data_IF_248773908262
#
_entry.id   IF_248773908262
#
_cell.length_a   1.000
_cell.length_b   1.000
_cell.length_c   1.000
_cell.angle_alpha   90.00
_cell.angle_beta   90.00
_cell.angle_gamma   90.00
#
_symmetry.space_group_name_H-M   'P 1'
#
loop_
_entity.id
_entity.type
_entity.pdbx_description
1 polymer ?
#
# COMPACT_ATOMS: atom_id res chain seq x y z
N UNK A 1 1.56 20.83 15.97
CA UNK A 1 -0.21 21.11 15.77
C UNK A 1 -0.88 22.53 16.08
N UNK A 2 -1.39 23.05 17.23
CA UNK A 2 -1.96 23.47 17.52
C UNK A 2 -1.20 25.19 17.86
N UNK A 3 0.49 25.11 17.51
CA UNK A 3 0.69 26.50 18.10
C UNK A 3 0.78 27.47 16.80
N UNK A 4 0.20 27.29 15.61
CA UNK A 4 0.18 28.40 14.58
C UNK A 4 -1.49 28.40 14.09
N UNK A 5 -2.37 27.43 14.74
CA UNK A 5 -3.55 27.40 14.36
C UNK A 5 -4.95 28.56 15.12
N UNK A 6 -4.82 29.98 14.07
CA UNK A 6 -5.77 31.28 15.17
C UNK A 6 -6.65 30.88 14.40
N UNK A 7 -7.49 32.29 14.28
CA UNK A 7 -8.52 32.88 13.55
C UNK A 7 -8.00 34.30 13.23
N UNK A 8 -7.55 34.18 12.10
CA UNK A 8 -7.22 35.82 11.40
C UNK A 8 -8.06 35.97 10.66
N UNK A 9 -8.64 37.04 10.24
CA UNK A 9 -9.99 37.83 9.22
C UNK A 9 -11.30 36.91 9.23
N UNK A 10 -11.49 36.39 10.64
CA UNK A 10 -12.93 35.70 10.57
C UNK A 10 -12.72 34.15 9.94
N UNK A 11 -11.19 33.83 9.79
CA UNK A 11 -11.11 32.34 9.46
C UNK A 11 -9.63 31.49 9.74
N UNK A 12 -10.32 30.27 10.55
CA UNK A 12 -9.28 29.42 11.68
C UNK A 12 -8.45 29.41 10.57
N UNK A 13 -7.11 29.26 10.36
CA UNK A 13 -5.87 28.94 9.30
C UNK A 13 -4.52 28.60 10.37
N UNK A 14 -4.00 27.82 9.38
CA UNK A 14 -2.82 27.54 9.70
C UNK A 14 -1.47 27.40 8.88
N UNK A 15 -0.55 28.45 9.02
CA UNK A 15 0.77 28.48 7.32
C UNK A 15 1.79 28.11 8.36
N UNK A 16 2.29 26.99 9.02
CA UNK A 16 3.24 26.09 9.58
C UNK A 16 4.34 25.83 9.31
N UNK A 17 5.64 26.86 9.32
CA UNK A 17 6.59 26.46 8.35
C UNK A 17 7.73 25.62 8.68
N UNK A 18 8.12 25.42 10.01
CA UNK A 18 9.05 24.13 10.52
C UNK A 18 8.25 22.66 10.09
N UNK A 19 8.63 22.32 8.76
CA UNK A 19 8.00 20.60 8.48
C UNK A 19 8.85 19.81 9.79
N UNK A 20 9.31 19.68 10.76
CA UNK A 20 10.02 18.70 11.24
C UNK A 20 9.35 18.50 12.46
N UNK A 21 8.99 19.49 12.96
CA UNK A 21 7.39 19.26 13.87
C UNK A 21 6.46 18.16 13.81
N UNK A 22 6.05 17.71 13.02
CA UNK A 22 4.98 16.99 12.56
C UNK A 22 4.71 15.86 13.76
N UNK A 23 3.29 16.03 13.71
CA UNK A 23 2.32 15.03 15.22
C UNK A 23 1.22 15.05 14.88
N UNK A 24 0.84 15.55 13.27
CA UNK A 24 -1.00 15.40 13.12
C UNK A 24 -0.85 14.42 11.50
N UNK A 25 -2.26 13.68 11.50
CA UNK A 25 -2.86 13.17 10.31
C UNK A 25 -4.10 13.84 9.91
N UNK A 26 -4.38 14.74 9.15
CA UNK A 26 -6.05 14.86 8.89
C UNK A 26 -6.61 14.52 7.57
N UNK A 27 -7.61 14.83 7.31
CA UNK A 27 -8.38 15.26 5.76
C UNK A 27 -8.25 16.19 5.31
N UNK A 28 -7.95 16.34 3.87
CA UNK A 28 -7.75 17.89 2.79
C UNK A 28 -9.68 16.95 2.32
N UNK A 29 -10.44 18.04 2.58
CA UNK A 29 -11.86 17.84 1.68
C UNK A 29 -12.31 18.95 0.66
N UNK A 30 -11.46 20.16 0.71
CA UNK A 30 -11.46 20.87 -0.20
C UNK A 30 -10.46 22.19 -0.77
N UNK A 31 -10.60 22.70 -1.41
CA UNK A 31 -9.46 23.79 -1.57
C UNK A 31 -10.11 25.41 -2.52
N UNK A 32 -9.63 26.59 -1.83
CA UNK A 32 -9.68 27.46 -2.72
C UNK A 32 -8.74 28.33 -3.04
N UNK A 33 -8.55 28.33 -4.47
CA UNK A 33 -7.16 28.85 -4.94
C UNK A 33 -7.17 30.55 -4.28
N UNK A 34 -8.02 31.14 -4.51
CA UNK A 34 -8.23 32.16 -4.30
C UNK A 34 -8.25 32.81 -2.88
N UNK A 35 -8.15 32.02 -1.84
CA UNK A 35 -7.87 32.22 -0.37
C UNK A 35 -6.98 33.11 0.32
N UNK A 36 -7.49 34.02 0.61
CA UNK A 36 -6.51 35.48 0.50
C UNK A 36 -5.10 35.15 1.51
N UNK A 37 -4.10 35.76 0.70
CA UNK A 37 -2.96 35.05 1.48
C UNK A 37 -2.36 36.26 2.82
N UNK A 38 -3.05 37.04 2.95
CA UNK A 38 -3.09 37.53 4.34
C UNK A 38 -4.22 37.13 5.82
N UNK A 39 -4.64 36.18 5.17
CA UNK A 39 -6.12 35.27 6.38
C UNK A 39 -4.89 34.44 6.98
N UNK A 40 -3.59 34.21 6.92
CA UNK A 40 -2.70 33.36 8.00
C UNK A 40 -1.42 34.25 9.41
N UNK A 41 -1.46 33.57 9.53
CA UNK A 41 -0.67 33.93 11.37
C UNK A 41 0.82 34.66 10.63
N UNK A 42 1.26 33.23 9.97
CA UNK A 42 2.45 33.12 9.18
C UNK A 42 2.14 34.04 7.87
N UNK A 43 2.52 35.06 7.19
CA UNK A 43 1.73 35.65 5.72
C UNK A 43 2.42 33.92 4.53
N UNK A 44 1.55 34.02 4.05
CA UNK A 44 1.61 33.19 2.72
C UNK A 44 1.98 33.93 1.94
N UNK A 45 2.87 33.21 0.99
CA UNK A 45 3.71 33.95 -0.28
C UNK A 45 2.35 34.39 -1.87
N UNK A 46 1.52 33.46 -1.21
CA UNK A 46 0.13 33.48 -2.42
C UNK A 46 -1.15 33.72 -1.75
N UNK A 47 -1.90 33.42 -2.30
CA UNK A 47 -3.07 33.46 -2.16
C UNK A 47 -3.03 31.60 -2.93
N UNK A 48 -4.44 30.76 -1.87
CA UNK A 48 -5.13 29.59 -2.35
C UNK A 48 -4.14 28.80 -0.55
N UNK A 49 -5.35 28.05 -0.60
CA UNK A 49 -5.39 26.89 0.29
C UNK A 49 -6.12 25.83 0.54
N UNK A 50 -5.81 25.19 1.63
CA UNK A 50 -6.17 23.68 1.56
C UNK A 50 -7.57 23.78 2.70
N UNK A 51 -8.79 23.60 2.64
CA UNK A 51 -9.62 23.02 3.37
C UNK A 51 -9.37 22.07 3.99
N UNK A 52 -9.36 21.40 5.23
CA UNK A 52 -9.01 20.46 6.44
C UNK A 52 -9.89 20.12 7.39
N UNK A 53 -10.65 19.08 7.20
CA UNK A 53 -10.99 18.52 8.51
C UNK A 53 -10.62 17.70 9.21
N UNK A 54 -10.38 18.61 10.87
CA UNK A 54 -9.36 17.57 11.91
C UNK A 54 -10.45 16.53 12.83
N UNK A 55 -9.91 15.87 13.64
CA UNK A 55 -10.51 14.49 14.29
C UNK A 55 -10.42 15.23 15.81
N UNK A 56 -10.41 16.96 16.16
CA UNK A 56 -11.45 17.49 17.69
C UNK A 56 -12.53 17.66 18.03
N UNK A 57 -13.31 17.02 17.20
CA UNK A 57 -14.83 17.41 16.75
C UNK A 57 -15.26 19.11 16.80
N UNK A 58 -16.41 19.14 16.69
CA UNK A 58 -16.81 20.39 16.05
C UNK A 58 -17.01 21.38 17.05
N UNK A 59 -16.38 21.59 18.47
CA UNK A 59 -16.18 22.72 18.92
C UNK A 59 -14.91 23.55 18.62
N UNK A 60 -14.02 22.87 18.11
CA UNK A 60 -12.81 22.77 17.76
C UNK A 60 -12.63 23.95 16.68
N UNK A 61 -11.85 25.08 16.43
CA UNK A 61 -11.83 25.82 14.96
C UNK A 61 -12.82 26.13 14.44
N UNK A 62 -13.19 26.19 12.66
CA UNK A 62 -14.45 26.53 12.33
C UNK A 62 -15.31 24.75 12.35
N UNK A 63 -16.19 24.36 13.46
CA UNK A 63 -17.21 23.45 13.50
C UNK A 63 -15.82 22.20 13.08
N UNK A 64 -14.85 21.83 13.36
CA UNK A 64 -13.86 20.88 12.75
C UNK A 64 -12.92 21.27 11.78
N UNK A 65 -12.92 22.25 11.40
CA UNK A 65 -12.64 22.41 9.82
C UNK A 65 -11.14 23.31 10.05
N UNK A 66 -10.37 23.99 9.45
CA UNK A 66 -9.70 25.09 9.44
C UNK A 66 -8.90 25.22 8.14
N UNK A 67 -8.27 26.25 7.42
CA UNK A 67 -7.19 26.83 6.27
C UNK A 67 -6.35 25.91 6.61
N UNK A 68 -5.50 25.47 5.02
CA UNK A 68 -3.78 25.23 5.68
C UNK A 68 -3.46 25.71 4.23
N UNK A 69 -2.38 27.24 4.25
CA UNK A 69 -2.14 27.48 3.35
C UNK A 69 -1.28 26.64 2.13
N UNK A 70 -1.26 26.74 0.88
CA UNK A 70 -0.84 25.88 0.13
C UNK A 70 0.98 25.90 0.26
N UNK A 71 1.44 27.30 0.67
CA UNK A 71 2.75 27.36 1.31
C UNK A 71 3.12 26.53 2.52
N UNK A 72 2.58 26.30 3.22
CA UNK A 72 2.99 24.63 4.34
C UNK A 72 3.20 23.92 3.72
N UNK A 73 4.53 23.40 4.50
CA UNK A 73 5.51 22.18 3.52
C UNK A 73 4.55 21.04 4.29
N UNK A 74 3.76 20.48 3.40
CA UNK A 74 2.94 19.19 3.79
C UNK A 74 3.77 17.99 2.97
N UNK A 75 4.51 17.18 3.47
CA UNK A 75 5.49 16.24 3.27
C UNK A 75 4.70 14.80 2.29
N UNK A 76 3.53 14.89 2.83
CA UNK A 76 3.19 13.33 2.72
C UNK A 76 1.31 13.42 2.42
N UNK A 77 1.38 13.09 1.22
CA UNK A 77 -0.13 13.14 0.55
C UNK A 77 -0.68 11.60 0.54
N UNK A 78 -1.85 11.05 1.12
CA UNK A 78 -2.34 10.01 1.39
C UNK A 78 -3.36 10.35 -0.10
N UNK A 79 -3.61 9.53 -1.37
CA UNK A 79 -5.01 9.69 -1.90
C UNK A 79 -5.46 8.27 -1.82
N UNK A 80 -6.57 8.57 -1.52
CA UNK A 80 -7.74 6.96 -1.50
C UNK A 80 -9.43 7.56 -1.95
N UNK A 81 -9.41 6.17 -2.45
CA UNK A 81 -10.90 6.21 -2.93
C UNK A 81 -11.68 5.06 -2.61
N UNK A 82 -13.24 5.93 -1.81
CA UNK A 82 -13.87 4.50 -1.44
C UNK A 82 -15.10 4.30 -2.38
N UNK A 83 -15.02 2.88 -2.17
CA UNK A 83 -16.42 2.26 -3.35
C UNK A 83 -17.70 1.53 -2.53
N UNK A 84 -18.64 1.44 -3.03
CA UNK A 84 -19.77 0.74 -2.40
C UNK A 84 -20.04 -0.37 -3.45
N UNK A 85 -19.48 -0.32 -4.94
CA UNK A 85 -19.68 -1.77 -5.87
C UNK A 85 -19.61 -2.95 -5.53
N UNK A 86 -18.78 -2.81 -4.28
CA UNK A 86 -18.55 -4.68 -3.84
C UNK A 86 -19.55 -4.98 -2.50
N UNK A 87 -20.10 -6.20 -2.52
CA UNK A 87 -20.78 -6.38 -1.33
C UNK A 87 -19.95 -7.21 -0.93
N UNK A 88 -18.83 -8.13 -0.95
CA UNK A 88 -17.39 -8.39 0.26
C UNK A 88 -16.13 -8.37 -1.02
N UNK A 89 -14.98 -8.60 0.28
CA UNK A 89 -13.87 -8.28 0.19
C UNK A 89 -13.00 -9.86 1.42
N UNK A 90 -12.20 -10.44 0.24
CA UNK A 90 -11.56 -11.40 1.11
C UNK A 90 -10.27 -11.08 1.03
N UNK A 91 -9.24 -11.12 1.69
CA UNK A 91 -7.88 -10.74 1.53
C UNK A 91 -6.80 -11.49 2.85
N UNK A 92 -6.10 -12.21 2.60
CA UNK A 92 -5.36 -13.22 3.27
C UNK A 92 -4.11 -12.40 3.92
N UNK A 93 -3.25 -12.01 2.91
CA UNK A 93 -2.33 -10.47 3.40
C UNK A 93 -3.20 -9.38 3.40
N UNK A 94 -2.55 -8.50 3.97
CA UNK A 94 -3.54 -7.03 3.95
C UNK A 94 -2.45 -5.94 4.65
N UNK A 95 -1.27 -6.32 5.00
CA UNK A 95 0.04 -4.93 4.81
C UNK A 95 1.46 -5.91 4.76
N UNK A 96 1.40 -4.90 3.96
CA UNK A 96 2.40 -5.07 3.06
C UNK A 96 3.90 -4.74 3.81
N UNK A 97 4.57 -5.78 4.77
CA UNK A 97 5.91 -5.77 5.70
C UNK A 97 6.73 -6.76 4.77
N UNK A 98 7.04 -7.45 4.02
CA UNK A 98 7.80 -8.06 3.58
C UNK A 98 7.41 -8.11 1.71
N UNK A 99 8.74 -7.72 1.04
CA UNK A 99 8.81 -7.85 -0.18
C UNK A 99 10.11 -8.81 -0.74
N UNK A 100 9.11 -9.54 -1.84
CA UNK A 100 10.03 -10.58 -2.91
C UNK A 100 10.83 -9.65 -3.97
N UNK A 101 12.00 -9.36 -4.31
CA UNK A 101 12.39 -8.61 -5.18
C UNK A 101 12.75 -10.04 -6.58
N UNK A 102 12.80 -9.88 -7.61
CA UNK A 102 13.12 -10.32 -8.74
C UNK A 102 14.66 -10.33 -8.80
N UNK A 103 15.24 -11.83 -9.51
CA UNK A 103 16.30 -12.23 -9.20
C UNK A 103 17.36 -11.04 -9.94
N UNK A 104 16.98 -10.60 -10.38
CA UNK A 104 17.90 -9.15 -11.44
C UNK A 104 17.68 -7.84 -10.92
N UNK A 105 16.81 -7.42 -9.50
CA UNK A 105 16.80 -6.73 -8.98
C UNK A 105 17.48 -7.03 -7.56
N UNK A 106 17.46 -8.37 -7.47
CA UNK A 106 18.21 -8.97 -5.94
C UNK A 106 20.00 -8.51 -6.78
N UNK A 107 20.47 -9.04 -7.29
CA UNK A 107 21.51 -9.15 -8.14
C UNK A 107 22.44 -7.60 -7.71
N UNK A 108 21.08 -6.71 -8.14
CA UNK A 108 21.91 -5.45 -8.15
C UNK A 108 21.74 -4.76 -6.34
N UNK A 109 20.87 -5.13 -5.70
CA UNK A 109 20.66 -4.58 -4.38
C UNK A 109 22.17 -5.66 -3.54
N UNK A 110 22.77 -6.88 -4.09
CA UNK A 110 23.57 -7.45 -3.51
C UNK A 110 23.27 -8.04 -1.96
N UNK A 111 24.54 -8.51 -1.38
CA UNK A 111 24.29 -9.17 -0.12
C UNK A 111 23.84 -7.53 0.92
N UNK A 112 24.36 -6.50 1.22
CA UNK A 112 24.10 -6.01 1.61
C UNK A 112 22.66 -5.00 1.79
N UNK A 113 21.91 -5.21 0.74
CA UNK A 113 20.46 -4.88 0.54
C UNK A 113 20.97 -3.25 0.20
N UNK A 114 21.75 -3.08 -0.55
CA UNK A 114 22.32 -1.34 -1.20
C UNK A 114 21.55 -1.08 -2.05
N UNK A 115 20.05 0.09 -1.45
CA UNK A 115 18.86 0.30 -2.46
C UNK A 115 19.84 2.01 -2.93
N UNK A 116 21.00 2.12 -2.97
CA UNK A 116 21.79 3.20 -4.21
C UNK A 116 21.88 1.97 -5.72
N UNK A 117 21.94 1.07 -5.63
CA UNK A 117 22.57 0.41 -6.70
C UNK A 117 21.22 0.03 -7.65
N UNK A 118 19.95 0.45 -6.86
CA UNK A 118 19.01 -0.03 -7.56
C UNK A 118 18.22 1.58 -7.87
N UNK A 119 17.77 1.47 -9.04
CA UNK A 119 16.86 2.67 -9.97
C UNK A 119 15.48 2.29 -9.53
N UNK A 120 14.19 3.44 -10.18
CA UNK A 120 13.42 3.16 -10.46
C UNK A 120 12.39 2.28 -11.59
N UNK A 121 13.58 2.53 -12.59
CA UNK A 121 13.83 1.61 -14.07
C UNK A 121 13.76 0.10 -14.12
N UNK A 122 14.58 -0.37 -12.80
CA UNK A 122 14.27 -1.82 -12.20
C UNK A 122 13.16 -2.39 -12.08
N UNK A 123 12.46 -1.58 -11.17
CA UNK A 123 10.83 -2.13 -10.63
C UNK A 123 9.60 -2.23 -12.05
N UNK A 124 10.31 -1.45 -13.49
CA UNK A 124 9.37 -1.18 -14.68
C UNK A 124 9.88 -2.20 -15.56
N UNK A 125 11.10 -2.55 -15.24
CA UNK A 125 11.86 -3.32 -16.76
C UNK A 125 13.08 -4.22 -16.30
N UNK A 126 12.77 -4.77 -14.67
CA UNK A 126 12.86 -6.02 -14.58
C UNK A 126 12.43 -7.29 -15.06
N UNK A 127 12.89 -8.40 -14.06
CA UNK A 127 11.99 -9.63 -14.54
C UNK A 127 10.64 -9.37 -13.64
N UNK A 128 9.58 -10.13 -13.90
CA UNK A 128 8.43 -10.17 -13.17
C UNK A 128 8.70 -11.18 -11.90
N UNK A 129 8.08 -10.97 -10.76
CA UNK A 129 7.71 -11.46 -10.41
C UNK A 129 6.11 -12.54 -9.35
N UNK A 130 6.01 -13.58 -9.40
CA UNK A 130 4.29 -14.23 -9.47
C UNK A 130 4.60 -14.48 -8.60
N UNK A 131 2.97 -14.17 -7.86
CA UNK A 131 2.33 -14.36 -6.44
C UNK A 131 1.41 -15.30 -6.78
N UNK A 132 0.45 -15.92 -5.54
CA UNK A 132 -0.82 -16.60 -6.09
C UNK A 132 -1.10 -17.09 -4.98
N UNK A 133 -2.66 -16.78 -5.01
CA UNK A 133 -3.16 -17.31 -3.65
C UNK A 133 -4.86 -17.55 -3.86
N UNK A 134 -4.54 -19.19 -3.36
CA UNK A 134 -5.82 -19.79 -3.32
C UNK A 134 -7.17 -19.12 -2.58
N UNK A 135 -8.05 -18.85 -3.14
CA UNK A 135 -9.60 -18.47 -2.67
C UNK A 135 -10.81 -19.58 -2.30
N UNK A 136 -11.39 -20.38 -1.47
CA UNK A 136 -12.48 -21.05 -1.76
C UNK A 136 -13.98 -20.59 -1.32
N UNK A 137 -14.19 -18.94 -1.05
CA UNK A 137 -15.23 -18.26 -1.44
C UNK A 137 -15.82 -18.27 -2.94
N UNK A 138 -16.88 -19.19 -3.44
CA UNK A 138 -17.88 -18.90 -3.83
C UNK A 138 -18.18 -17.65 -3.96
N UNK A 139 -18.54 -17.47 -5.33
CA UNK A 139 -19.45 -15.98 -6.13
C UNK A 139 -18.93 -15.72 -7.36
N UNK A 140 -19.26 -14.22 -7.27
CA UNK A 140 -18.86 -13.47 -8.65
C UNK A 140 -17.91 -12.69 -8.28
N UNK A 141 -16.58 -12.68 -9.24
CA UNK A 141 -15.52 -11.55 -8.57
C UNK A 141 -15.32 -10.85 -9.71
N UNK A 142 -16.03 -9.92 -8.94
CA UNK A 142 -15.81 -8.19 -9.87
C UNK A 142 -14.44 -7.43 -10.11
N UNK A 143 -13.40 -7.16 -8.93
CA UNK A 143 -12.13 -6.97 -9.45
C UNK A 143 -10.94 -7.68 -8.01
N UNK A 144 -9.63 -7.55 -8.34
CA UNK A 144 -8.85 -7.56 -7.74
C UNK A 144 -8.14 -7.03 -7.28
N UNK A 145 -7.77 -6.36 -5.69
CA UNK A 145 -6.52 -5.46 -5.10
C UNK A 145 -5.66 -5.24 -4.83
N UNK A 146 -4.61 -5.31 -5.08
CA UNK A 146 -2.97 -5.48 -5.10
C UNK A 146 -1.89 -4.23 -4.94
N UNK A 147 -0.62 -5.09 -4.46
CA UNK A 147 0.01 -3.19 -4.06
C UNK A 147 0.77 -3.27 -5.46
N UNK A 148 1.36 -1.53 -6.04
CA UNK A 148 2.59 -1.57 -6.88
C UNK A 148 3.55 -0.68 -5.92
N UNK A 149 4.88 -1.09 -6.49
CA UNK A 149 5.74 -0.06 -5.66
C UNK A 149 6.09 1.19 -6.73
N UNK A 150 6.04 1.43 -7.75
CA UNK A 150 6.52 2.46 -8.71
C UNK A 150 5.44 3.02 -9.73
N UNK A 151 5.10 3.98 -9.91
CA UNK A 151 4.45 4.44 -10.95
C UNK A 151 4.87 3.58 -12.35
N UNK A 152 3.81 3.34 -13.67
CA UNK A 152 3.86 2.73 -14.56
C UNK A 152 4.57 1.58 -14.24
N UNK A 153 4.75 0.57 -13.16
CA UNK A 153 4.67 -0.49 -12.88
C UNK A 153 3.86 -1.82 -13.66
N UNK A 154 4.57 -2.37 -14.72
CA UNK A 154 3.95 -3.68 -15.38
C UNK A 154 2.95 -4.58 -14.40
N UNK A 155 2.29 -4.90 -14.44
CA UNK A 155 1.22 -6.04 -14.28
C UNK A 155 0.40 -7.08 -14.88
N UNK A 156 0.29 -8.07 -14.81
CA UNK A 156 -0.85 -8.61 -14.87
C UNK A 156 -1.43 -9.66 -13.62
N UNK A 157 -2.75 -9.76 -13.99
CA UNK A 157 -3.29 -10.15 -12.59
C UNK A 157 -4.62 -11.44 -13.97
N UNK A 158 -4.84 -12.56 -13.07
CA UNK A 158 -4.92 -13.63 -13.89
C UNK A 158 -6.17 -14.55 -12.81
N UNK A 159 -7.05 -15.07 -13.17
CA UNK A 159 -7.97 -16.09 -11.75
C UNK A 159 -8.57 -17.20 -13.06
N UNK A 160 -7.54 -18.12 -12.09
CA UNK A 160 -7.97 -19.65 -12.42
C UNK A 160 -8.73 -20.42 -12.11
N UNK A 161 -9.34 -21.48 -12.73
CA UNK A 161 -10.35 -22.44 -12.11
C UNK A 161 -9.49 -23.19 -11.21
N UNK A 162 -9.93 -23.80 -9.93
CA UNK A 162 -9.52 -24.31 -8.75
C UNK A 162 -8.12 -23.89 -8.38
N UNK A 163 -7.36 -24.56 -8.38
CA UNK A 163 -5.77 -24.99 -7.67
C UNK A 163 -5.21 -24.74 -8.96
N UNK A 164 -4.60 -23.76 -9.63
CA UNK A 164 -4.02 -23.64 -10.53
C UNK A 164 -4.69 -24.29 -12.09
N UNK A 165 -6.19 -24.50 -12.30
CA UNK A 165 -6.88 -24.93 -13.47
C UNK A 165 -6.68 -23.57 -14.31
N UNK A 166 -7.53 -23.97 -15.33
CA UNK A 166 -7.85 -22.76 -16.63
C UNK A 166 -7.63 -21.91 -16.12
N UNK A 167 -7.27 -20.47 -17.28
CA UNK A 167 -7.71 -18.95 -16.70
C UNK A 167 -9.08 -19.01 -17.56
N UNK A 168 -9.56 -18.43 -16.23
CA UNK A 168 -10.89 -17.68 -16.28
C UNK A 168 -11.28 -16.54 -16.66
N UNK A 169 -10.05 -15.45 -16.19
CA UNK A 169 -10.07 -14.18 -16.86
C UNK A 169 -8.48 -13.47 -16.49
N UNK A 170 -8.29 -12.53 -17.54
CA UNK A 170 -6.51 -11.71 -17.32
C UNK A 170 -6.86 -10.57 -17.62
N UNK A 171 -6.28 -9.60 -16.91
CA UNK A 171 -6.03 -8.47 -17.05
C UNK A 171 -4.63 -7.70 -16.91
N UNK A 172 -4.19 -7.04 -17.46
CA UNK A 172 -2.82 -6.71 -17.71
C UNK A 172 -2.79 -5.19 -17.54
N UNK A 173 -1.92 -4.67 -17.53
CA UNK A 173 -1.62 -2.80 -17.91
C UNK A 173 -0.48 -2.30 -16.53
N UNK A 174 -0.78 -1.26 -16.20
CA UNK A 174 0.01 -0.04 -15.68
C UNK A 174 -0.86 0.97 -14.58
N UNK A 175 -0.62 1.42 -13.89
CA UNK A 175 -0.99 2.31 -12.75
C UNK A 175 0.09 3.59 -12.55
N UNK A 176 -0.35 4.81 -13.41
CA UNK A 176 0.38 6.13 -13.03
C UNK A 176 0.69 6.10 -11.46
N UNK A 177 0.81 6.23 -10.99
CA UNK A 177 1.01 6.50 -9.38
C UNK A 177 1.19 5.00 -8.12
N UNK A 178 2.20 5.03 -7.34
CA UNK A 178 2.37 4.01 -6.39
C UNK A 178 1.18 3.81 -5.53
N UNK A 179 0.99 2.49 -5.05
CA UNK A 179 -0.05 2.12 -3.86
C UNK A 179 -0.28 1.11 -4.12
N UNK A 180 -1.54 0.81 -3.36
CA UNK A 180 -2.66 0.06 -3.75
C UNK A 180 -3.36 -0.01 -4.87
N UNK A 181 -3.64 -0.48 -5.78
CA UNK A 181 -4.42 -0.44 -6.61
C UNK A 181 -5.74 -1.60 -6.55
N UNK A 182 -7.06 -1.24 -7.64
CA UNK A 182 -7.78 -2.00 -7.66
C UNK A 182 -8.55 -2.42 -9.24
N UNK A 183 -8.05 -3.93 -9.44
CA UNK A 183 -8.36 -4.06 -11.26
C UNK A 183 -9.33 -4.43 -11.49
N UNK A 184 -10.33 -3.90 -12.00
CA UNK A 184 -12.22 -4.11 -12.20
C UNK A 184 -11.95 -5.09 -13.65
N UNK A 185 -12.67 -6.51 -13.52
CA UNK A 185 -12.74 -7.00 -15.20
C UNK A 185 -14.29 -6.72 -15.28
N UNK A 186 -14.44 -6.47 -16.78
CA UNK A 186 -15.16 -6.14 -17.53
C UNK A 186 -16.59 -6.47 -17.39
N UNK A 187 -16.52 -8.20 -17.07
CA UNK A 187 -17.48 -9.20 -16.98
C UNK A 187 -17.22 -9.82 -15.37
N UNK A 188 -18.29 -9.94 -14.50
CA UNK A 188 -18.14 -10.49 -13.28
C UNK A 188 -17.52 -12.30 -13.35
N UNK A 189 -16.64 -12.60 -12.76
CA UNK A 189 -16.39 -14.30 -13.18
C UNK A 189 -16.83 -14.90 -11.92
N UNK A 190 -17.55 -15.73 -12.11
CA UNK A 190 -18.05 -16.75 -11.63
C UNK A 190 -16.75 -18.00 -10.83
N UNK A 191 -17.23 -17.96 -9.73
CA UNK A 191 -16.07 -19.05 -9.08
C UNK A 191 -16.68 -19.97 -8.00
N UNK A 192 -16.34 -20.97 -8.19
CA UNK A 192 -16.28 -21.96 -6.79
C UNK A 192 -15.18 -21.73 -5.83
N UNK A 193 -13.42 -22.62 -6.10
CA UNK A 193 -12.76 -22.54 -5.63
C UNK A 193 -11.65 -22.23 -6.96
N UNK A 194 -10.90 -21.09 -6.52
CA UNK A 194 -10.04 -20.90 -7.93
C UNK A 194 -8.87 -20.18 -7.05
N UNK A 195 -7.38 -19.88 -7.79
CA UNK A 195 -6.65 -19.43 -7.87
C UNK A 195 -6.21 -17.44 -8.61
N UNK A 196 -5.91 -16.73 -8.22
CA UNK A 196 -5.71 -15.56 -8.30
C UNK A 196 -4.17 -15.32 -7.98
N UNK A 197 -3.61 -15.39 -9.87
CA UNK A 197 -2.14 -14.83 -9.98
C UNK A 197 -2.14 -13.72 -10.02
N UNK A 198 -0.89 -13.18 -9.45
CA UNK A 198 -0.33 -11.83 -10.08
C UNK A 198 1.07 -11.49 -9.80
N UNK A 199 1.23 -11.08 -11.49
CA UNK A 199 2.43 -11.04 -11.61
C UNK A 199 3.29 -9.40 -11.71
N UNK A 200 4.06 -9.01 -11.36
CA UNK A 200 4.39 -7.48 -11.31
C UNK A 200 5.88 -7.18 -11.39
N UNK A 201 6.05 -6.51 -12.32
CA UNK A 201 7.75 -6.27 -12.63
C UNK A 201 8.45 -6.24 -11.37
N UNK A 202 9.82 -6.97 -11.33
CA UNK A 202 11.10 -5.71 -10.01
C UNK A 202 10.70 -6.46 -8.49
N UNK A 203 9.02 -6.53 -8.08
CA UNK A 203 9.05 -7.10 -6.93
C UNK A 203 7.30 -7.30 -6.28
N UNK A 204 7.00 -7.87 -5.33
CA UNK A 204 5.83 -8.50 -5.19
C UNK A 204 5.58 -8.08 -3.34
N UNK A 205 4.52 -7.68 -2.92
CA UNK A 205 4.35 -7.50 -1.46
C UNK A 205 3.80 -8.01 -0.95
N UNK A 206 4.14 -8.87 -0.04
CA UNK A 206 3.90 -9.86 1.27
C UNK A 206 3.43 -9.46 2.59
N UNK A 207 2.22 -10.53 3.23
CA UNK A 207 2.09 -9.85 4.67
C UNK A 207 3.24 -10.28 5.11
N UNK A 208 3.93 -9.36 6.39
CA UNK A 208 4.67 -9.93 7.18
C UNK A 208 5.25 -11.35 7.99
N UNK A 209 5.84 -11.64 9.00
CA UNK A 209 5.93 -13.12 9.12
C UNK A 209 5.12 -12.79 10.67
N UNK A 210 5.22 -13.80 11.45
CA UNK A 210 4.52 -14.41 13.08
C UNK A 210 5.76 -13.64 14.23
N UNK A 211 6.85 -12.97 13.53
CA UNK A 211 7.89 -11.92 14.25
C UNK A 211 7.35 -10.54 14.58
N UNK A 212 7.20 -9.75 14.16
CA UNK A 212 6.88 -8.64 13.68
C UNK A 212 6.51 -7.92 14.73
N UNK A 213 7.26 -6.99 15.18
CA UNK A 213 7.11 -6.25 16.26
C UNK A 213 6.38 -4.72 15.90
N UNK A 214 6.32 -3.93 16.44
CA UNK A 214 5.56 -2.28 16.13
C UNK A 214 5.55 -1.56 17.28
N UNK A 215 5.77 -0.91 17.44
CA UNK A 215 5.67 0.25 18.34
C UNK A 215 4.14 1.34 17.91
N UNK A 216 3.32 1.40 19.45
CA UNK A 216 2.32 2.32 18.50
C UNK A 216 2.91 3.40 19.64
N UNK A 217 2.90 4.75 19.22
CA UNK A 217 3.09 5.76 19.99
C UNK A 217 1.31 6.48 20.40
N UNK A 218 0.95 6.51 21.48
CA UNK A 218 0.19 7.29 21.82
C UNK A 218 0.46 8.81 22.34
N UNK A 219 -0.09 9.89 22.54
CA UNK A 219 0.67 11.03 23.05
C UNK A 219 0.86 11.08 24.81
N UNK A 220 0.65 9.77 25.25
CA UNK A 220 0.78 9.68 26.52
C UNK A 220 1.85 8.64 26.58
N UNK A 221 2.08 7.01 25.84
CA UNK A 221 2.61 6.10 25.92
C UNK A 221 3.42 5.29 25.18
N UNK A 222 4.13 4.78 25.10
CA UNK A 222 5.06 3.97 24.02
C UNK A 222 4.30 2.51 24.22
N UNK A 223 3.57 1.90 23.31
CA UNK A 223 3.38 0.62 23.80
C UNK A 223 3.63 0.12 22.60
N UNK A 224 4.23 -1.34 22.61
CA UNK A 224 4.34 -1.99 21.43
C UNK A 224 3.69 -3.20 21.51
N UNK A 225 3.29 -3.61 20.63
CA UNK A 225 2.27 -4.22 19.43
C UNK A 225 2.83 -5.62 19.07
N UNK A 226 2.50 -6.59 18.58
CA UNK A 226 3.18 -8.01 18.32
C UNK A 226 1.96 -7.93 17.05
N UNK A 227 2.50 -8.47 15.92
CA UNK A 227 2.00 -8.94 14.47
C UNK A 227 2.20 -9.81 14.69
N UNK A 228 0.88 -10.74 15.04
CA UNK A 228 1.18 -12.48 13.92
C UNK A 228 0.91 -12.93 13.18
N UNK A 229 1.00 -12.52 11.87
CA UNK A 229 0.79 -13.01 10.11
C UNK A 229 1.06 -14.59 10.40
N UNK A 230 -0.44 -15.42 10.25
CA UNK A 230 -0.27 -17.26 9.69
C UNK A 230 -0.81 -17.66 8.12
N UNK A 231 0.07 -17.54 7.43
CA UNK A 231 -0.07 -18.16 6.25
C UNK A 231 -0.31 -19.78 6.13
N UNK A 232 -1.29 -20.36 5.90
CA UNK A 232 -1.67 -22.02 5.78
C UNK A 232 -0.78 -22.58 4.26
N UNK A 233 -0.90 -23.54 4.92
CA UNK A 233 -0.25 -24.67 3.62
C UNK A 233 -1.27 -24.84 2.66
N UNK A 234 -0.95 -24.78 1.27
CA UNK A 234 -1.72 -25.06 0.23
C UNK A 234 -2.71 -23.78 -0.36
N UNK A 235 -2.46 -22.67 0.27
CA UNK A 235 -3.58 -21.05 0.00
C UNK A 235 -2.56 -20.10 -0.73
N UNK A 236 -1.27 -20.04 -0.16
CA UNK A 236 -0.22 -19.15 -0.82
C UNK A 236 0.91 -19.36 -1.36
N UNK A 237 1.53 -18.70 -2.66
CA UNK A 237 2.57 -19.54 -3.57
C UNK A 237 3.29 -18.10 -4.04
N UNK A 238 4.78 -18.67 -4.42
CA UNK A 238 5.40 -17.89 -5.11
C UNK A 238 5.82 -18.47 -6.19
N UNK A 239 6.22 -17.86 -7.32
CA UNK A 239 6.92 -18.65 -8.42
C UNK A 239 8.20 -18.68 -8.45
N UNK A 240 9.20 -19.68 -8.24
CA UNK A 240 10.29 -19.81 -7.80
C UNK A 240 11.01 -20.66 -9.11
N UNK A 241 12.04 -19.90 -9.46
CA UNK A 241 11.85 -21.09 -11.33
C UNK A 241 11.08 -21.14 -11.90
N UNK A 242 10.21 -22.38 -12.14
CA UNK A 242 9.41 -23.05 -12.56
C UNK A 242 8.30 -23.51 -12.19
N UNK A 243 8.49 -23.78 -10.55
CA UNK A 243 7.63 -24.11 -10.02
C UNK A 243 6.45 -23.49 -8.53
N UNK A 244 5.90 -23.29 -8.68
CA UNK A 244 5.06 -23.06 -7.60
C UNK A 244 5.16 -23.24 -6.24
N UNK A 245 5.58 -22.44 -5.30
CA UNK A 245 6.02 -22.94 -3.98
C UNK A 245 5.25 -22.30 -3.01
N UNK A 246 4.98 -23.08 -2.29
CA UNK A 246 3.74 -22.62 -1.47
C UNK A 246 4.92 -21.64 -0.31
N UNK A 247 4.53 -20.52 0.01
CA UNK A 247 4.82 -19.55 1.24
C UNK A 247 5.40 -20.24 2.49
N UNK A 248 4.70 -21.60 3.23
CA UNK A 248 5.02 -22.05 4.04
C UNK A 248 6.24 -23.37 4.39
N UNK A 249 6.33 -23.78 3.17
CA UNK A 249 7.49 -24.58 2.96
C UNK A 249 8.87 -23.77 3.11
N UNK A 250 9.36 -24.74 4.10
CA UNK A 250 10.78 -24.83 4.74
C UNK A 250 12.25 -24.17 4.23
N UNK A 251 11.93 -24.78 2.23
CA UNK A 251 12.80 -24.84 1.21
C UNK A 251 12.81 -23.30 0.43
N UNK A 252 11.71 -22.63 1.29
CA UNK A 252 11.40 -21.17 0.05
C UNK A 252 12.05 -20.29 0.08
N UNK A 253 13.02 -19.58 1.56
CA UNK A 253 13.75 -18.61 1.50
C UNK A 253 15.22 -19.34 0.46
N UNK A 254 15.76 -20.78 0.23
CA UNK A 254 16.63 -20.94 -0.37
C UNK A 254 16.47 -21.12 -2.02
N UNK A 255 14.93 -21.12 -2.19
CA UNK A 255 14.76 -21.72 -3.56
C UNK A 255 14.46 -20.31 -4.38
N UNK A 256 14.33 -18.88 -3.67
CA UNK A 256 14.70 -17.64 -3.85
C UNK A 256 15.87 -17.41 -3.52
N UNK A 257 16.44 -17.75 -3.34
CA UNK A 257 17.90 -17.27 -3.39
C UNK A 257 18.44 -16.40 -1.92
N UNK A 258 17.83 -16.58 -0.75
CA UNK A 258 17.73 -15.46 -0.56
C UNK A 258 18.73 -16.15 1.48
N UNK A 259 19.20 -16.89 1.28
CA UNK A 259 20.02 -17.98 2.04
C UNK A 259 21.20 -16.60 3.16
N UNK A 260 21.90 -16.45 2.19
CA UNK A 260 23.10 -15.30 2.57
C UNK A 260 22.50 -13.75 2.64
N UNK A 261 21.40 -13.44 2.77
CA UNK A 261 21.17 -12.45 2.93
C UNK A 261 20.51 -12.21 4.53
N UNK A 262 21.67 -11.25 5.38
CA UNK A 262 21.59 -10.87 6.41
C UNK A 262 19.74 -10.90 7.03
N UNK A 263 19.19 -11.15 7.90
CA UNK A 263 18.10 -10.93 8.83
C UNK A 263 17.62 -9.17 8.49
N UNK A 264 17.14 -8.52 7.34
CA UNK A 264 16.91 -7.78 7.15
C UNK A 264 15.11 -7.87 7.54
N UNK A 265 14.61 -6.96 8.38
CA UNK A 265 13.13 -6.80 8.80
C UNK A 265 12.27 -6.58 7.81
N UNK A 266 12.84 -6.42 6.65
CA UNK A 266 11.66 -6.48 5.35
C UNK A 266 12.28 -7.26 4.41
N UNK A 267 12.42 -8.63 4.67
CA UNK A 267 13.21 -10.21 4.07
C UNK A 267 12.73 -11.32 4.90
N UNK A 268 11.85 -11.04 6.41
CA UNK A 268 11.20 -11.99 6.61
C UNK A 268 10.54 -12.93 5.46
N UNK A 269 10.51 -14.66 5.86
CA UNK A 269 9.64 -15.36 5.13
C UNK A 269 8.44 -15.10 4.26
N UNK A 270 7.97 -14.59 3.85
CA UNK A 270 7.20 -13.87 3.33
C UNK A 270 5.85 -14.49 3.74
N UNK A 271 5.06 -14.20 4.13
CA UNK A 271 3.93 -14.69 4.28
C UNK A 271 2.29 -15.00 3.03
N UNK A 272 1.24 -14.37 3.49
CA UNK A 272 0.28 -14.27 2.28
C UNK A 272 0.59 -13.46 1.37
N UNK A 273 0.82 -13.58 -0.08
CA UNK A 273 0.05 -12.33 -0.86
C UNK A 273 -0.38 -11.00 -0.83
N UNK A 274 -0.58 -9.60 -0.47
CA UNK A 274 -1.25 -8.67 -0.34
C UNK A 274 -2.32 -8.68 -1.45
N UNK A 275 -3.46 -10.00 -1.65
CA UNK A 275 -4.03 -9.54 -2.72
C UNK A 275 -5.64 -9.90 -2.55
N UNK A 276 -5.78 -8.81 -2.37
CA UNK A 276 -7.51 -8.53 -2.05
C UNK A 276 -8.44 -9.39 -3.19
N UNK A 277 -9.90 -10.12 -3.19
CA UNK A 277 -10.84 -10.28 -4.05
C UNK A 277 -11.56 -9.41 -4.04
N UNK A 278 -11.96 -9.08 -4.47
CA UNK A 278 -14.05 -8.15 -4.26
C UNK A 278 -14.92 -8.75 -5.78
N UNK A 279 -15.74 -9.37 -4.67
CA UNK A 279 -17.29 -9.75 -4.91
C UNK A 279 -18.05 -8.73 -5.41
N UNK A 280 -19.07 -8.86 -6.40
CA UNK A 280 -20.00 -8.67 -6.58
C UNK A 280 -21.43 -8.95 -6.28
#
# INVERSE_FOLDING_TARGET
YRKDCKYINGYYTQNYQNAEDRDHVAAIVGWDDDFPADCFQTPASRNGAWLVQNSFGVFWGNCGYYWVSYDMPIPEFYNCSVTREYSSAVSYGRFPMATVYSADVLAKLGPEFDFSNVTMEDFTKGSDVAVATVYEQKGSVGAVGFWTYAPDQPYTVEILDGEFGKVLASSSGTFEHCGYHTVKFDKPVSVKKFTVVVRTTGLAFFEGSSIDKFSVYTIFQKSYAHYEAKSLPGRSFILAGEEWVDVTDPSLKSRLGLDDLADFESLATPGDPCITVLYI
#
